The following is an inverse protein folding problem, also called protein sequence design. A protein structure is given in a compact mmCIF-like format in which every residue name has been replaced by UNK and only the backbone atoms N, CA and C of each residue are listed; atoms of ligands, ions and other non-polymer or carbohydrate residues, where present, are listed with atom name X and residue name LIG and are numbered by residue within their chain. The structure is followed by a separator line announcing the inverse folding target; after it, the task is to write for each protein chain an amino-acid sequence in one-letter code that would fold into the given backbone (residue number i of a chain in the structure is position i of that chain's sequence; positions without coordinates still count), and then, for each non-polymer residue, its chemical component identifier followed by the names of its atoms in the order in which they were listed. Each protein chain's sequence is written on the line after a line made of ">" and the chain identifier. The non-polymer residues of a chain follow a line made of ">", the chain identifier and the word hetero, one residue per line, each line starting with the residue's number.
data_IF_510443398054
#
_entry.id   IF_510443398054
#
_cell.length_a   1.000
_cell.length_b   1.000
_cell.length_c   1.000
_cell.angle_alpha   90.00
_cell.angle_beta   90.00
_cell.angle_gamma   90.00
#
_symmetry.space_group_name_H-M   'P 1'
#
loop_
_entity.id
_entity.type
_entity.pdbx_description
1 polymer ?
#
# COMPACT_ATOMS: atom_id res chain seq x y z
N UNK A 1 -21.78 -1.23 -7.56
CA UNK A 1 -20.77 -1.72 -8.93
C UNK A 1 -19.85 -2.70 -8.32
N UNK A 2 -19.40 -3.44 -9.62
CA UNK A 2 -18.67 -4.59 -9.71
C UNK A 2 -16.98 -3.67 -8.96
N UNK A 3 -16.37 -2.45 -9.47
CA UNK A 3 -15.10 -1.54 -8.71
C UNK A 3 -15.58 -1.37 -7.36
N UNK A 4 -16.59 -1.30 -6.85
CA UNK A 4 -16.25 -0.77 -5.22
C UNK A 4 -16.19 -2.14 -4.55
N UNK A 5 -16.55 -3.17 -4.89
CA UNK A 5 -16.46 -4.60 -4.14
C UNK A 5 -15.29 -5.20 -4.55
N UNK A 6 -14.52 -4.72 -6.19
CA UNK A 6 -12.98 -5.08 -5.94
C UNK A 6 -12.37 -4.47 -5.13
N UNK A 7 -12.27 -2.87 -5.12
CA UNK A 7 -11.76 -2.11 -4.18
C UNK A 7 -11.78 -2.58 -2.62
N UNK A 8 -13.10 -3.37 -2.12
CA UNK A 8 -13.04 -3.37 -0.63
C UNK A 8 -12.19 -4.76 -0.49
N UNK A 9 -11.94 -6.01 -1.59
CA UNK A 9 -11.20 -6.80 -1.22
C UNK A 9 -9.69 -6.26 -1.52
N UNK A 10 -9.07 -5.65 -1.97
CA UNK A 10 -8.02 -5.03 -1.95
C UNK A 10 -7.79 -4.12 -1.01
N UNK A 11 -8.57 -3.64 -0.37
CA UNK A 11 -8.67 -2.90 1.03
C UNK A 11 -8.72 -4.16 2.32
N UNK A 12 -8.86 -5.06 2.09
CA UNK A 12 -9.07 -5.97 3.54
C UNK A 12 -7.95 -6.56 3.08
N UNK A 13 -7.40 -7.11 1.98
CA UNK A 13 -5.86 -8.28 1.66
C UNK A 13 -4.92 -6.70 2.54
N UNK A 14 -5.05 -5.60 2.00
CA UNK A 14 -3.86 -4.72 2.70
C UNK A 14 -3.95 -4.31 4.34
N UNK A 15 -5.01 -4.16 4.66
CA UNK A 15 -5.44 -4.41 5.85
C UNK A 15 -4.70 -4.99 7.35
N UNK A 16 -5.05 -6.63 6.82
CA UNK A 16 -3.94 -7.90 7.52
C UNK A 16 -2.78 -8.06 7.07
N UNK A 17 -2.15 -7.25 6.19
CA UNK A 17 -0.91 -7.71 5.73
C UNK A 17 0.23 -7.15 6.50
N UNK A 18 1.19 -7.84 6.73
CA UNK A 18 1.97 -7.17 7.46
C UNK A 18 2.88 -6.39 7.46
N UNK A 19 3.37 -5.94 6.02
CA UNK A 19 3.66 -5.02 5.48
C UNK A 19 3.35 -4.47 4.53
N UNK A 20 2.73 -2.78 4.38
CA UNK A 20 1.73 -2.36 3.29
C UNK A 20 2.79 -1.65 2.32
N UNK A 21 2.81 -1.60 1.38
CA UNK A 21 3.36 -0.36 0.18
C UNK A 21 2.45 0.47 -0.41
N UNK A 22 3.00 1.46 -0.36
CA UNK A 22 1.28 2.81 -0.80
C UNK A 22 2.23 3.05 -2.25
N UNK A 23 1.71 3.21 -3.63
CA UNK A 23 1.96 3.35 -5.07
C UNK A 23 1.62 5.02 -5.34
N UNK A 24 0.44 5.59 -4.54
CA UNK A 24 -0.03 6.75 -4.89
C UNK A 24 -0.73 7.43 -3.27
N UNK A 25 -0.44 8.49 -3.66
CA UNK A 25 -1.41 9.16 -2.29
C UNK A 25 -2.78 9.02 -2.86
N UNK A 26 -4.14 9.69 -1.49
CA UNK A 26 -5.01 9.78 -1.76
C UNK A 26 -6.00 8.89 -1.07
N UNK A 27 -7.25 8.62 -1.10
CA UNK A 27 -7.86 8.48 -0.39
C UNK A 27 -7.91 6.63 0.74
N UNK A 28 -7.49 5.81 -0.92
CA UNK A 28 -7.52 4.60 -0.10
C UNK A 28 -6.30 4.46 0.66
N UNK A 29 -5.12 4.86 0.75
CA UNK A 29 -3.69 4.48 1.54
C UNK A 29 -4.05 5.61 2.87
N UNK A 30 -4.79 6.43 2.74
CA UNK A 30 -5.19 7.62 3.76
C UNK A 30 -6.13 6.80 4.70
N UNK A 31 -7.27 5.89 4.49
CA UNK A 31 -7.87 5.54 5.18
C UNK A 31 -7.17 4.62 5.93
N UNK A 32 -6.57 3.41 4.88
CA UNK A 32 -6.17 1.85 5.47
C UNK A 32 -5.10 2.46 6.35
N UNK A 33 -3.81 3.37 6.00
CA UNK A 33 -2.97 3.58 7.35
C UNK A 33 -3.61 4.07 8.88
N UNK A 34 -4.53 4.64 8.68
CA UNK A 34 -5.21 5.28 10.14
C UNK A 34 -6.00 4.13 10.20
N UNK A 35 -6.41 2.93 9.84
CA UNK A 35 -7.07 2.11 10.24
C UNK A 35 -6.16 0.43 10.75
N UNK A 36 -4.83 0.74 9.54
CA UNK A 36 -3.77 -0.38 10.47
C UNK A 36 -3.08 0.11 11.58
N UNK A 37 -3.10 1.48 11.83
CA UNK A 37 -2.71 2.06 13.08
C UNK A 37 -3.51 1.80 13.93
N UNK A 38 -4.67 1.52 13.73
CA UNK A 38 -6.01 1.55 14.82
C UNK A 38 -5.80 0.33 15.37
N UNK A 39 -6.03 -0.63 14.52
CA UNK A 39 -5.88 -2.50 15.26
C UNK A 39 -4.46 -2.71 15.14
N UNK A 40 -3.55 -2.29 14.93
CA UNK A 40 -2.22 -3.18 14.72
C UNK A 40 -1.05 -2.53 15.44
N UNK A 41 -1.68 -0.82 15.38
CA UNK A 41 -0.61 0.49 16.03
C UNK A 41 0.71 0.44 15.16
N UNK A 42 1.70 0.21 15.25
CA UNK A 42 2.80 0.45 14.43
C UNK A 42 3.26 -0.58 13.49
N UNK A 43 2.13 -0.70 12.41
CA UNK A 43 1.71 -1.96 11.56
C UNK A 43 2.86 -0.94 10.20
N UNK A 44 3.89 -1.94 9.51
CA UNK A 44 4.54 -1.45 8.53
C UNK A 44 3.92 -0.90 7.37
N UNK A 45 4.26 0.30 7.52
CA UNK A 45 3.71 1.09 6.03
C UNK A 45 5.30 1.34 5.30
N UNK A 46 5.04 1.12 4.19
CA UNK A 46 6.22 1.92 3.50
C UNK A 46 5.75 2.71 2.32
N UNK A 47 6.08 3.70 2.31
CA UNK A 47 6.14 4.64 0.83
C UNK A 47 7.57 4.97 0.03
N UNK A 48 7.58 4.34 -0.86
CA UNK A 48 9.13 4.58 -1.84
C UNK A 48 9.07 6.09 -2.91
N UNK A 49 10.28 6.03 -2.34
CA UNK A 49 10.71 7.16 -3.53
C UNK A 49 10.18 6.55 -4.97
N UNK A 50 9.66 7.05 -5.88
CA UNK A 50 9.11 6.24 -7.04
C UNK A 50 10.56 6.79 -8.07
N UNK A 51 11.16 7.74 -8.14
CA UNK A 51 11.96 7.52 -8.80
C UNK A 51 13.43 6.74 -8.84
N UNK A 52 13.75 6.20 -7.43
CA UNK A 52 14.56 5.37 -7.12
C UNK A 52 14.24 4.05 -7.68
N UNK A 53 13.05 3.79 -7.10
CA UNK A 53 12.38 2.48 -7.60
C UNK A 53 12.85 2.37 -8.91
N UNK A 54 12.21 3.45 -9.80
CA UNK A 54 12.46 3.17 -11.66
C UNK A 54 13.71 2.23 -11.76
N UNK A 55 14.97 3.27 -11.22
CA UNK A 55 16.30 3.29 -11.23
C UNK A 55 16.80 1.79 -10.98
N UNK A 56 15.93 1.28 -9.78
CA UNK A 56 15.82 -0.27 -8.96
C UNK A 56 15.56 -0.96 -10.16
N UNK A 57 14.29 -0.98 -10.55
CA UNK A 57 13.79 -2.17 -11.69
C UNK A 57 14.02 -1.70 -13.42
N UNK A 58 14.61 -1.30 -13.59
CA UNK A 58 15.29 -0.97 -14.79
C UNK A 58 16.60 -1.55 -14.83
N UNK A 59 17.43 -1.48 -14.06
CA UNK A 59 18.43 -2.36 -14.14
C UNK A 59 18.55 -3.91 -13.93
N UNK A 60 18.34 -4.14 -15.20
CA UNK A 60 18.40 -6.19 -15.76
C UNK A 60 20.06 -6.48 -15.36
N UNK A 61 20.89 -5.64 -14.93
CA UNK A 61 22.34 -6.26 -15.03
C UNK A 61 22.40 -6.51 -13.60
N UNK A 62 21.82 -6.70 -12.83
CA UNK A 62 21.90 -7.79 -11.52
C UNK A 62 21.44 -9.29 -12.16
#
# INVERSE_FOLDING_TARGET
>A
GYASRLAALDYTVCLYSEVFVTTQGGNFPHFLMGHRRFLYGHAKTIKPDKSKLVLLLQNTSI
#
